data_IF_073406315349
#
_entry.id   IF_073406315349
#
_cell.length_a   1.000
_cell.length_b   1.000
_cell.length_c   1.000
_cell.angle_alpha   90.00
_cell.angle_beta   90.00
_cell.angle_gamma   90.00
#
_symmetry.space_group_name_H-M   'P 1'
#
loop_
_entity.id
_entity.type
_entity.pdbx_description
1 polymer ?
#
# COMPACT_ATOMS: atom_id res chain seq x y z
N UNK A 1 23.98 26.31 -0.39
CA UNK A 1 23.40 25.32 -1.10
C UNK A 1 22.14 25.75 -0.63
N UNK A 2 21.42 26.57 -1.27
CA UNK A 2 19.87 27.26 -0.66
C UNK A 2 18.50 26.32 -0.31
N UNK A 3 18.32 26.88 1.10
CA UNK A 3 17.15 25.95 1.03
C UNK A 3 15.89 26.75 0.34
N UNK A 4 15.72 25.82 -0.36
CA UNK A 4 14.43 26.12 -1.66
C UNK A 4 13.06 26.54 -0.16
N UNK A 5 12.75 28.05 -0.07
CA UNK A 5 11.08 28.15 0.52
C UNK A 5 10.30 26.75 -0.32
N UNK A 6 9.72 25.93 0.47
CA UNK A 6 8.60 25.74 0.20
C UNK A 6 7.58 25.89 -0.09
N UNK A 7 6.76 27.10 0.02
CA UNK A 7 5.88 27.97 -0.11
C UNK A 7 5.46 28.46 -1.88
N UNK A 8 6.66 28.50 -2.51
CA UNK A 8 6.64 28.70 -3.95
C UNK A 8 6.77 27.85 -5.33
N UNK A 9 7.03 26.24 -4.49
CA UNK A 9 7.17 25.13 -5.23
C UNK A 9 6.19 24.52 -5.51
N UNK A 10 5.91 24.11 -7.19
CA UNK A 10 4.80 23.84 -7.53
C UNK A 10 4.90 22.35 -7.14
N UNK A 11 3.78 21.52 -6.53
CA UNK A 11 3.50 20.40 -5.97
C UNK A 11 4.65 19.15 -6.95
N UNK A 12 4.27 19.13 -8.25
CA UNK A 12 5.19 18.40 -8.84
C UNK A 12 6.81 18.39 -8.75
N UNK A 13 7.45 19.10 -8.55
CA UNK A 13 8.48 19.27 -7.70
C UNK A 13 9.10 18.51 -6.60
N UNK A 14 8.09 18.52 -5.64
CA UNK A 14 8.33 18.12 -4.34
C UNK A 14 7.31 16.30 -4.34
N UNK A 15 6.93 16.11 -5.54
CA UNK A 15 6.07 14.91 -5.43
C UNK A 15 7.33 13.73 -5.82
N UNK A 16 7.01 12.15 -4.93
CA UNK A 16 7.66 11.55 -5.11
C UNK A 16 7.35 9.96 -5.51
N UNK A 17 7.92 9.34 -6.22
CA UNK A 17 7.25 8.55 -7.11
C UNK A 17 6.96 7.25 -5.77
N UNK A 18 6.07 6.41 -5.80
CA UNK A 18 5.59 5.59 -4.57
C UNK A 18 6.70 4.48 -5.55
N UNK A 19 7.37 3.56 -4.06
CA UNK A 19 8.21 2.74 -4.05
C UNK A 19 7.76 1.42 -4.86
N UNK A 20 6.67 1.49 -4.84
CA UNK A 20 5.79 0.19 -5.83
C UNK A 20 4.23 0.95 -5.71
N UNK A 21 3.61 -0.31 -6.43
CA UNK A 21 2.30 -0.33 -6.82
C UNK A 21 1.63 -1.31 -6.71
N UNK A 22 0.26 -1.81 -6.21
CA UNK A 22 -0.20 -3.22 -6.27
C UNK A 22 -1.86 -3.29 -7.28
N UNK A 23 -1.51 -4.50 -7.84
CA UNK A 23 -2.65 -4.41 -8.47
C UNK A 23 -3.90 -4.58 -7.82
N UNK A 24 -5.18 -4.55 -8.02
CA UNK A 24 -6.63 -4.02 -7.34
C UNK A 24 -6.78 -5.80 -7.17
N UNK A 25 -6.37 -7.09 -7.95
CA UNK A 25 -6.04 -8.45 -8.23
C UNK A 25 -5.05 -9.07 -7.65
N UNK A 26 -4.32 -8.52 -6.90
CA UNK A 26 -3.14 -9.01 -6.66
C UNK A 26 -2.95 -9.70 -5.57
N UNK A 27 -2.14 -10.84 -5.47
CA UNK A 27 -2.33 -11.85 -4.28
C UNK A 27 -2.06 -10.78 -2.74
N UNK A 28 -2.13 -11.13 -2.05
CA UNK A 28 -2.17 -10.42 -0.63
C UNK A 28 -0.43 -11.28 -0.15
N UNK A 29 -0.07 -12.10 -0.73
CA UNK A 29 1.16 -12.97 -0.17
C UNK A 29 2.08 -11.76 -1.17
N UNK A 30 1.65 -11.30 -2.03
CA UNK A 30 2.86 -10.62 -2.90
C UNK A 30 3.05 -8.95 -2.46
N UNK A 31 1.60 -8.58 -2.09
CA UNK A 31 1.24 -7.25 -1.43
C UNK A 31 2.30 -7.20 -0.28
N UNK A 32 2.15 -8.24 0.54
CA UNK A 32 3.00 -8.19 1.71
C UNK A 32 4.34 -8.29 1.27
N UNK A 33 4.56 -9.28 0.82
CA UNK A 33 6.34 -9.07 0.15
C UNK A 33 6.73 -8.03 -0.47
N UNK A 34 5.94 -7.36 -1.13
CA UNK A 34 6.28 -5.71 -1.56
C UNK A 34 6.55 -4.73 -0.71
N UNK A 35 5.83 -4.96 0.43
CA UNK A 35 5.31 -3.82 1.86
C UNK A 35 6.89 -4.37 3.14
N UNK A 36 6.71 -5.24 2.60
CA UNK A 36 8.30 -5.67 3.48
C UNK A 36 9.76 -5.74 2.93
N UNK A 37 9.56 -5.82 1.31
CA UNK A 37 10.91 -5.61 0.71
C UNK A 37 11.03 -4.55 0.44
N UNK A 38 10.61 -2.99 1.00
CA UNK A 38 10.75 -1.54 0.46
C UNK A 38 10.17 -1.19 1.49
N UNK A 39 10.62 -1.66 2.90
CA UNK A 39 9.73 -1.26 3.99
C UNK A 39 8.73 -0.44 4.01
N UNK A 40 8.00 -0.08 3.00
CA UNK A 40 6.80 0.83 2.58
C UNK A 40 5.66 0.25 3.70
N UNK A 41 4.84 1.07 4.08
CA UNK A 41 4.24 0.55 4.81
C UNK A 41 2.25 0.94 4.35
N UNK A 42 2.52 1.66 3.32
CA UNK A 42 1.31 2.39 2.40
C UNK A 42 1.69 1.83 0.79
N UNK A 43 0.71 1.05 0.29
CA UNK A 43 1.36 0.75 -1.75
C UNK A 43 -0.28 1.65 -1.49
N UNK A 44 -0.37 2.26 -3.08
CA UNK A 44 -1.39 2.71 -3.95
C UNK A 44 -1.68 0.80 -4.42
N UNK A 45 -3.14 0.87 -4.87
CA UNK A 45 -4.01 -0.10 -5.30
C UNK A 45 -3.87 0.56 -6.91
N UNK A 46 -4.34 -0.02 -7.43
CA UNK A 46 -4.02 0.15 -8.92
C UNK A 46 -4.91 -0.96 -10.13
N UNK A 47 -6.64 -0.35 -10.58
CA UNK A 47 -6.81 -1.53 -11.38
C UNK A 47 -6.63 -1.54 -12.90
N UNK A 48 -7.55 -1.72 -13.81
CA UNK A 48 -7.09 -1.65 -15.25
C UNK A 48 -6.63 -0.11 -15.75
N UNK A 49 -5.94 -0.50 -16.72
CA UNK A 49 -5.33 0.68 -17.33
C UNK A 49 -4.30 1.83 -16.42
N UNK A 50 -4.16 1.14 -15.38
CA UNK A 50 -3.16 1.97 -14.46
C UNK A 50 -3.96 3.28 -13.34
N UNK A 51 -5.30 2.81 -13.39
CA UNK A 51 -6.43 3.58 -13.18
C UNK A 51 -6.07 3.32 -11.21
N UNK A 52 -5.70 4.53 -10.38
CA UNK A 52 -5.96 4.89 -9.53
C UNK A 52 -7.50 4.38 -8.32
N UNK A 53 -7.14 3.38 -7.71
CA UNK A 53 -8.39 2.26 -6.90
C UNK A 53 -8.00 3.15 -5.42
N UNK A 54 -6.79 3.55 -5.06
CA UNK A 54 -6.69 3.66 -3.36
C UNK A 54 -5.79 3.34 -3.02
N UNK A 55 -5.63 2.86 -1.73
CA UNK A 55 -4.19 2.47 -1.15
C UNK A 55 -4.74 1.46 -0.21
N UNK A 56 -3.93 0.53 -0.05
CA UNK A 56 -3.40 -0.34 0.67
C UNK A 56 -2.95 -0.47 2.25
N UNK A 57 -2.92 -0.51 3.54
CA UNK A 57 -1.85 -0.14 4.40
C UNK A 57 -1.55 -1.39 5.10
N UNK A 58 -0.49 -1.80 5.42
CA UNK A 58 0.45 -3.31 5.78
C UNK A 58 -1.07 -3.62 7.48
N UNK A 59 -0.99 -2.14 8.26
CA UNK A 59 -2.30 -2.53 9.03
C UNK A 59 -3.71 -3.26 8.75
N UNK A 60 -4.65 -3.04 7.52
CA UNK A 60 -5.48 -3.41 6.55
C UNK A 60 -5.30 -4.97 6.40
N UNK A 61 -3.93 -5.53 5.85
CA UNK A 61 -3.88 -6.44 5.66
C UNK A 61 -3.45 -7.65 6.85
N UNK A 62 -3.16 -6.92 7.86
CA UNK A 62 -2.76 -7.86 8.64
C UNK A 62 -4.47 -8.56 9.51
N UNK A 63 -4.97 -7.24 9.86
CA UNK A 63 -6.22 -7.15 10.38
C UNK A 63 -7.04 -8.14 9.83
N UNK A 64 -7.37 -8.05 8.13
CA UNK A 64 -8.22 -8.95 7.33
C UNK A 64 -7.50 -10.56 7.37
N UNK A 65 -6.15 -10.66 7.72
CA UNK A 65 -5.45 -12.08 8.13
C UNK A 65 -6.83 -12.99 9.49
N UNK A 66 -5.85 -11.97 10.73
CA UNK A 66 -6.44 -11.91 11.57
C UNK A 66 -8.11 -12.50 11.67
N UNK A 67 -9.17 -11.88 11.26
CA UNK A 67 -10.33 -11.86 10.73
C UNK A 67 -10.37 -13.69 10.22
N UNK A 68 -9.61 -13.95 9.55
CA UNK A 68 -9.59 -15.20 8.67
C UNK A 68 -9.36 -16.23 9.56
N UNK A 69 -8.29 -16.30 10.50
CA UNK A 69 -7.90 -16.93 11.34
C UNK A 69 -9.03 -17.36 12.47
N UNK A 70 -9.38 -16.26 12.94
CA UNK A 70 -10.34 -16.53 13.92
C UNK A 70 -11.49 -17.07 13.53
N UNK A 71 -11.84 -16.92 12.32
CA UNK A 71 -13.26 -17.42 11.13
C UNK A 71 -13.09 -18.56 11.55
N UNK A 72 -11.74 -19.64 11.01
CA UNK A 72 -11.55 -20.71 11.22
C UNK A 72 -11.80 -21.85 12.13
N UNK A 73 -10.94 -21.24 13.62
CA UNK A 73 -11.18 -21.45 14.54
C UNK A 73 -12.68 -21.45 15.12
N UNK A 74 -13.43 -21.20 14.81
CA UNK A 74 -15.07 -21.04 15.22
C UNK A 74 -15.41 -22.49 14.51
N UNK A 75 -14.63 -23.01 13.09
CA UNK A 75 -15.49 -24.16 12.22
C UNK A 75 -14.67 -25.24 13.09
N UNK A 76 -14.29 -25.42 14.18
CA UNK A 76 -13.61 -26.70 15.02
C UNK A 76 -14.26 -26.81 16.41
N UNK A 77 -14.77 -26.09 16.49
CA UNK A 77 -16.07 -26.12 17.58
C UNK A 77 -17.40 -26.86 17.54
#
# INVERSE_FOLDING_TARGET
MGEVDGGDTTFEKLAQKPNDTVGINENMEIVMAKMNKDDTWILPVLGDENKYMGFVSKSSVFNKYRALLIRQGHYLE
#
